data_IF_259055479752
#
_entry.id   IF_259055479752
#
_cell.length_a   1.000
_cell.length_b   1.000
_cell.length_c   1.000
_cell.angle_alpha   90.00
_cell.angle_beta   90.00
_cell.angle_gamma   90.00
#
_symmetry.space_group_name_H-M   'P 1'
#
loop_
_entity.id
_entity.type
_entity.pdbx_description
1 polymer ?
#
# COMPACT_ATOMS: atom_id res chain seq x y z
N UNK A 1 -39.04 -8.74 15.52
CA UNK A 1 -38.14 -8.50 14.08
C UNK A 1 -38.87 -8.61 12.51
N UNK A 2 -38.69 -7.94 12.05
CA UNK A 2 -39.56 -7.32 11.00
C UNK A 2 -39.38 -8.06 9.89
N UNK A 3 -39.91 -9.17 9.46
CA UNK A 3 -39.41 -10.07 8.71
C UNK A 3 -39.71 -9.30 7.12
N UNK A 4 -38.60 -8.91 6.24
CA UNK A 4 -38.87 -8.76 5.10
C UNK A 4 -39.19 -9.93 4.22
N UNK A 5 -40.03 -9.97 3.70
CA UNK A 5 -40.10 -10.72 2.51
C UNK A 5 -39.32 -10.72 1.43
N UNK A 6 -38.94 -11.80 0.66
CA UNK A 6 -37.97 -11.63 -0.51
C UNK A 6 -38.87 -10.29 -1.36
N UNK A 7 -40.03 -10.29 -1.26
CA UNK A 7 -41.16 -8.96 -2.76
C UNK A 7 -40.93 -7.57 -2.16
N UNK A 8 -40.67 -7.35 -0.51
CA UNK A 8 -40.32 -6.13 -0.03
C UNK A 8 -38.65 -5.90 0.03
N UNK A 9 -37.78 -6.57 -0.37
CA UNK A 9 -36.53 -6.15 -1.27
C UNK A 9 -36.31 -5.38 -2.17
N UNK A 10 -35.97 -3.87 -1.84
CA UNK A 10 -36.04 -3.15 -3.41
C UNK A 10 -34.86 -3.83 -4.34
N UNK A 11 -35.39 -4.13 -5.60
CA UNK A 11 -35.42 -4.18 -6.94
C UNK A 11 -33.25 -3.61 -7.06
N UNK A 12 -32.61 -4.60 -7.48
CA UNK A 12 -30.97 -4.01 -7.31
C UNK A 12 -31.09 -3.15 -8.72
N UNK A 13 -30.57 -1.99 -8.17
CA UNK A 13 -30.85 -1.18 -9.77
C UNK A 13 -29.33 -1.48 -10.32
N UNK A 14 -29.22 -1.12 -11.70
CA UNK A 14 -28.36 -1.48 -12.97
C UNK A 14 -27.33 -0.97 -12.07
N UNK A 15 -26.64 -0.23 -11.61
CA UNK A 15 -25.49 0.73 -11.09
C UNK A 15 -25.45 -0.17 -10.44
N UNK A 16 -26.14 -0.52 -9.03
CA UNK A 16 -25.15 -1.53 -8.14
C UNK A 16 -25.40 -3.18 -8.96
N UNK A 17 -25.67 -3.20 -10.09
CA UNK A 17 -25.40 -4.80 -10.74
C UNK A 17 -23.94 -4.90 -11.39
N UNK A 18 -23.79 -3.38 -11.71
CA UNK A 18 -22.43 -2.83 -12.70
C UNK A 18 -21.45 -2.86 -12.26
N UNK A 19 -21.59 -2.47 -10.69
CA UNK A 19 -20.63 -2.63 -9.09
C UNK A 19 -20.72 -4.02 -8.71
N UNK A 20 -21.53 -4.40 -8.53
CA UNK A 20 -20.88 -5.98 -7.74
C UNK A 20 -19.86 -6.56 -8.43
N UNK A 21 -19.60 -7.55 -7.39
CA UNK A 21 -18.42 -9.01 -8.13
C UNK A 21 -19.85 -10.03 -8.25
N UNK A 22 -18.82 -10.71 -9.33
CA UNK A 22 -19.44 -11.75 -10.12
C UNK A 22 -18.58 -12.71 -9.65
N UNK A 23 -19.31 -13.85 -9.39
CA UNK A 23 -18.87 -15.25 -8.74
C UNK A 23 -19.52 -16.30 -10.02
N UNK A 24 -18.76 -17.32 -10.87
CA UNK A 24 -18.91 -18.48 -10.86
C UNK A 24 -18.57 -19.78 -10.00
N UNK A 25 -20.01 -19.77 -9.06
CA UNK A 25 -19.83 -20.95 -8.32
C UNK A 25 -18.52 -20.53 -6.99
N UNK A 26 -17.30 -20.92 -6.79
CA UNK A 26 -16.14 -19.81 -5.70
C UNK A 26 -15.81 -19.40 -6.19
N UNK A 27 -15.52 -19.05 -8.15
CA UNK A 27 -14.51 -18.41 -8.97
C UNK A 27 -15.02 -16.98 -8.78
N UNK A 28 -13.93 -16.05 -8.53
CA UNK A 28 -14.40 -14.59 -8.83
C UNK A 28 -14.25 -14.29 -10.02
N UNK A 29 -14.88 -14.00 -11.06
CA UNK A 29 -14.48 -13.70 -12.52
C UNK A 29 -14.49 -11.97 -12.38
N UNK A 30 -14.91 -10.93 -11.82
CA UNK A 30 -14.94 -9.93 -12.04
C UNK A 30 -15.12 -8.80 -10.08
N UNK A 31 -14.44 -8.25 -9.59
CA UNK A 31 -14.28 -7.76 -8.17
C UNK A 31 -15.70 -6.57 -8.44
N UNK A 32 -15.97 -6.80 -7.13
CA UNK A 32 -17.11 -5.35 -7.13
C UNK A 32 -15.95 -3.93 -7.36
N UNK A 33 -16.39 -2.91 -8.28
CA UNK A 33 -15.81 -1.89 -8.38
C UNK A 33 -16.32 -0.99 -7.19
N UNK A 34 -15.38 0.02 -6.66
CA UNK A 34 -15.95 1.22 -5.36
C UNK A 34 -16.22 0.61 -3.67
N UNK A 35 -15.68 -0.99 -4.12
CA UNK A 35 -15.46 -1.36 -2.67
C UNK A 35 -13.88 -1.09 -2.40
N UNK A 36 -13.84 -0.65 -1.04
CA UNK A 36 -12.90 -0.15 -0.27
C UNK A 36 -12.03 -1.05 -0.25
N UNK A 37 -11.51 -1.97 -1.09
CA UNK A 37 -10.36 -2.34 -1.51
C UNK A 37 -8.96 -1.50 -1.11
N UNK A 38 -8.45 -1.37 -0.13
CA UNK A 38 -8.05 -0.59 0.68
C UNK A 38 -6.68 -0.13 -0.15
N UNK A 39 -6.88 1.09 -0.66
CA UNK A 39 -5.86 1.62 -1.96
C UNK A 39 -4.57 1.69 -1.01
N UNK A 40 -3.51 0.62 -0.72
CA UNK A 40 -2.52 0.83 -0.51
C UNK A 40 -2.07 2.25 -0.37
N UNK A 41 -0.90 2.71 0.56
CA UNK A 41 -0.57 3.91 0.63
C UNK A 41 0.16 4.54 -1.08
N UNK A 42 -0.78 5.66 -1.49
CA UNK A 42 0.10 6.47 -2.57
C UNK A 42 1.30 6.29 -2.91
N UNK A 43 1.49 5.96 -3.79
CA UNK A 43 3.21 5.85 -4.14
C UNK A 43 3.86 7.17 -3.97
N UNK A 44 4.73 7.62 -3.01
CA UNK A 44 5.68 8.67 -3.08
C UNK A 44 5.76 8.83 -4.19
N UNK A 45 5.93 10.77 -4.69
CA UNK A 45 6.24 11.47 -5.89
C UNK A 45 8.08 10.78 -5.90
N UNK A 46 8.35 11.37 -5.17
CA UNK A 46 9.99 10.83 -4.66
C UNK A 46 10.34 9.62 -3.89
N UNK A 47 10.18 8.48 -4.69
CA UNK A 47 10.57 7.33 -3.29
C UNK A 47 12.13 7.36 -3.47
N UNK A 48 12.48 6.85 -1.79
CA UNK A 48 14.09 6.73 -2.10
C UNK A 48 14.67 5.38 -2.89
N UNK A 49 15.68 5.58 -3.34
CA UNK A 49 16.38 4.58 -4.58
C UNK A 49 16.87 3.35 -3.76
N UNK A 50 16.55 2.33 -3.96
CA UNK A 50 17.37 1.22 -3.68
C UNK A 50 18.50 0.63 -4.46
N UNK A 51 19.93 1.66 -4.04
CA UNK A 51 20.94 0.85 -5.09
C UNK A 51 21.64 0.10 -4.49
N UNK A 52 22.54 -0.63 -5.47
CA UNK A 52 23.90 -1.13 -4.93
C UNK A 52 25.07 -0.79 -4.64
N UNK A 53 25.43 0.02 -3.37
CA UNK A 53 26.87 0.76 -3.28
C UNK A 53 27.56 -0.52 -1.94
N UNK A 54 28.73 -0.38 -2.01
CA UNK A 54 29.60 -0.49 -1.30
C UNK A 54 30.74 0.47 -0.63
N UNK A 55 30.38 0.48 1.31
CA UNK A 55 30.93 1.46 1.84
C UNK A 55 31.76 0.89 2.68
N UNK A 56 33.05 1.40 3.07
CA UNK A 56 33.94 1.21 3.84
C UNK A 56 33.44 0.20 5.36
N UNK A 57 34.02 -0.40 5.50
CA UNK A 57 33.63 -1.30 6.88
C UNK A 57 33.67 -0.74 8.45
N UNK A 58 34.43 0.46 8.20
CA UNK A 58 34.03 1.15 9.59
C UNK A 58 33.11 2.07 9.40
N UNK A 59 32.51 2.66 8.54
CA UNK A 59 31.82 3.93 8.16
C UNK A 59 30.26 2.61 8.35
N UNK A 60 30.50 1.84 8.14
CA UNK A 60 29.18 0.92 8.15
C UNK A 60 28.80 0.59 9.68
N UNK A 61 29.60 0.19 10.37
CA UNK A 61 30.22 -0.64 11.79
C UNK A 61 29.73 1.05 12.95
N UNK A 62 30.23 1.94 12.16
CA UNK A 62 30.25 3.09 13.31
C UNK A 62 28.79 3.54 13.18
N UNK A 63 28.42 3.75 11.96
CA UNK A 63 26.85 4.09 12.04
C UNK A 63 25.80 3.11 12.39
N UNK A 64 26.31 1.83 12.52
CA UNK A 64 25.46 0.30 13.06
C UNK A 64 25.38 0.87 14.66
N UNK A 65 26.26 0.78 14.96
CA UNK A 65 26.49 0.88 16.61
C UNK A 65 25.79 2.95 17.01
N UNK A 66 25.08 3.71 16.01
CA UNK A 66 24.45 4.28 16.89
C UNK A 66 23.14 3.45 17.47
N UNK A 67 22.71 2.59 16.74
CA UNK A 67 21.29 1.86 16.87
C UNK A 67 20.32 1.98 16.15
N UNK A 68 18.48 1.74 16.30
CA UNK A 68 18.12 1.89 15.48
C UNK A 68 17.72 3.09 14.94
N UNK A 69 17.86 3.06 13.30
CA UNK A 69 17.36 4.14 12.37
C UNK A 69 19.18 4.55 11.80
N UNK A 70 20.37 3.69 11.82
CA UNK A 70 21.19 4.18 11.12
C UNK A 70 21.41 4.39 9.81
N UNK A 71 20.52 3.58 9.13
CA UNK A 71 20.36 3.89 7.61
C UNK A 71 19.98 5.27 7.34
N UNK A 72 18.98 5.61 8.28
CA UNK A 72 18.58 7.03 8.18
C UNK A 72 19.39 7.93 8.44
N UNK A 73 20.32 7.78 9.34
CA UNK A 73 21.50 8.88 9.96
C UNK A 73 22.69 8.83 8.87
N UNK A 74 22.70 7.77 7.88
CA UNK A 74 24.04 7.61 7.18
C UNK A 74 23.32 8.55 5.73
N UNK A 75 21.95 8.10 5.38
CA UNK A 75 21.41 8.93 4.30
C UNK A 75 21.38 10.74 4.85
N UNK A 76 21.07 11.02 5.81
CA UNK A 76 21.05 12.24 6.15
C UNK A 76 22.85 13.51 6.37
N UNK A 77 23.73 12.18 6.79
CA UNK A 77 24.77 12.72 6.47
C UNK A 77 25.75 12.57 4.49
N UNK A 78 25.48 12.10 3.88
CA UNK A 78 25.31 12.00 2.56
C UNK A 78 24.49 13.29 1.44
N UNK A 79 23.12 13.51 2.59
CA UNK A 79 22.55 14.56 1.86
C UNK A 79 23.64 16.31 2.62
N UNK A 80 23.73 16.11 3.79
CA UNK A 80 24.54 17.03 4.32
C UNK A 80 26.31 17.35 3.37
N UNK A 81 26.78 16.39 2.74
CA UNK A 81 27.87 16.25 1.84
C UNK A 81 27.45 16.51 0.69
N UNK A 82 26.37 16.76 0.00
CA UNK A 82 25.84 17.45 -1.21
C UNK A 82 25.17 18.85 -0.90
N UNK A 83 25.51 19.40 0.30
CA UNK A 83 24.57 20.27 0.61
C UNK A 83 22.98 20.53 -0.27
N UNK A 84 22.55 19.35 0.64
CA UNK A 84 20.86 18.92 0.40
C UNK A 84 20.21 18.98 1.62
#
# INVERSE_FOLDING_TARGET
MIGLDDDDLPEWTDDQWNRAAIYDGDRLIRPADGTLTKPGRPKSADPKRQVTLRLDSVVVEGFRATGPGWQSRINAALRKALDL
#
